data_IF_321620292702
#
_entry.id   IF_321620292702
#
_cell.length_a   1.000
_cell.length_b   1.000
_cell.length_c   1.000
_cell.angle_alpha   90.00
_cell.angle_beta   90.00
_cell.angle_gamma   90.00
#
_symmetry.space_group_name_H-M   'P 1'
#
loop_
_entity.id
_entity.type
_entity.pdbx_description
1 polymer ?
#
# COMPACT_ATOMS: atom_id res chain seq x y z
N UNK A 1 3.33 7.07 18.45
CA UNK A 1 4.69 6.94 17.62
C UNK A 1 4.49 7.34 16.14
N UNK A 2 5.60 7.83 15.75
CA UNK A 2 6.00 7.87 14.25
C UNK A 2 6.41 6.66 13.24
N UNK A 3 5.96 6.47 12.41
CA UNK A 3 6.36 5.34 11.71
C UNK A 3 6.06 5.19 10.17
N UNK A 4 5.97 6.72 9.84
CA UNK A 4 6.10 6.87 8.51
C UNK A 4 4.78 6.18 7.26
N UNK A 5 4.90 5.91 6.40
CA UNK A 5 4.19 5.41 5.24
C UNK A 5 3.93 3.92 5.45
N UNK A 6 2.66 3.51 5.85
CA UNK A 6 2.57 2.09 5.96
C UNK A 6 1.49 1.60 4.88
N UNK A 7 2.00 -0.10 4.39
CA UNK A 7 1.06 -0.64 3.49
C UNK A 7 1.17 -2.09 4.50
N UNK A 8 -0.22 -2.13 4.08
CA UNK A 8 -1.24 -3.37 4.77
C UNK A 8 -1.63 -4.24 3.95
N UNK A 9 -2.06 -5.64 4.29
CA UNK A 9 -2.17 -6.68 3.38
C UNK A 9 -3.19 -7.89 4.30
N UNK A 10 -4.46 -7.99 3.82
CA UNK A 10 -5.17 -9.01 4.75
C UNK A 10 -6.41 -9.51 4.10
N UNK A 11 -7.13 -9.95 4.81
CA UNK A 11 -8.62 -10.53 4.66
C UNK A 11 -9.38 -10.14 5.70
N UNK A 12 -10.54 -9.89 4.83
CA UNK A 12 -12.06 -9.30 6.15
C UNK A 12 -13.36 -9.77 5.45
N UNK A 13 -13.94 -10.54 6.75
CA UNK A 13 -14.91 -11.57 6.12
C UNK A 13 -14.77 -12.79 5.01
N UNK A 14 -13.26 -12.84 4.72
CA UNK A 14 -12.96 -13.69 3.69
C UNK A 14 -12.66 -13.39 2.60
N UNK A 15 -12.75 -11.92 2.34
CA UNK A 15 -12.20 -11.12 1.80
C UNK A 15 -10.84 -10.68 1.11
N UNK A 16 -9.94 -10.57 0.33
CA UNK A 16 -8.48 -10.20 0.21
C UNK A 16 -8.71 -8.61 0.31
N UNK A 17 -8.06 -7.65 1.30
CA UNK A 17 -7.86 -6.15 0.55
C UNK A 17 -6.30 -6.02 1.24
N UNK A 18 -5.79 -5.00 0.64
CA UNK A 18 -4.54 -4.06 0.15
C UNK A 18 -4.99 -2.41 1.04
N UNK A 19 -4.22 -2.40 1.86
CA UNK A 19 -4.42 -0.54 2.63
C UNK A 19 -2.95 -0.11 2.85
N UNK A 20 -3.41 1.79 2.24
CA UNK A 20 -2.39 2.14 2.64
C UNK A 20 -2.63 3.83 3.39
N UNK A 21 -1.66 3.78 3.93
CA UNK A 21 -1.85 5.29 4.97
C UNK A 21 -0.47 5.79 4.37
N UNK A 22 -0.74 6.93 4.24
CA UNK A 22 0.52 8.22 4.85
C UNK A 22 0.59 9.34 5.76
N UNK A 23 1.53 8.92 6.20
CA UNK A 23 1.74 9.69 7.85
C UNK A 23 2.90 10.57 7.33
N UNK A 24 3.13 12.02 7.62
CA UNK A 24 3.80 12.73 6.85
C UNK A 24 4.51 13.71 8.25
N UNK A 25 5.59 14.20 8.16
CA UNK A 25 5.74 15.81 9.34
C UNK A 25 5.76 16.72 8.05
N UNK A 26 6.88 16.41 6.88
CA UNK A 26 7.69 17.50 6.10
C UNK A 26 6.68 18.08 5.03
N UNK A 27 5.64 17.08 4.40
CA UNK A 27 4.46 17.15 4.01
C UNK A 27 2.98 16.47 3.80
N UNK A 28 2.46 17.43 5.18
CA UNK A 28 1.15 16.90 5.18
C UNK A 28 -0.15 17.16 4.30
N UNK A 29 0.46 18.11 3.07
CA UNK A 29 -0.64 18.51 2.19
C UNK A 29 -1.06 18.05 1.19
N UNK A 30 -0.82 16.19 1.43
CA UNK A 30 -1.27 15.65 -0.06
C UNK A 30 -2.63 14.86 0.67
N UNK A 31 -3.32 14.48 -0.57
CA UNK A 31 -4.83 13.62 -0.95
C UNK A 31 -4.65 12.42 -1.59
N UNK A 32 -5.17 11.64 -1.25
CA UNK A 32 -5.67 10.40 -2.02
C UNK A 32 -6.74 10.50 -3.10
N UNK A 33 -6.94 9.95 -4.25
CA UNK A 33 -8.19 10.10 -5.26
C UNK A 33 -7.97 8.71 -5.84
N UNK A 34 -9.43 8.41 -6.14
CA UNK A 34 -9.74 6.91 -7.25
C UNK A 34 -9.75 7.27 -8.59
N UNK A 35 -9.04 6.82 -9.48
CA UNK A 35 -8.72 6.91 -10.71
C UNK A 35 -8.74 5.60 -11.34
N UNK A 36 -9.79 5.48 -11.37
CA UNK A 36 -10.31 4.16 -12.78
C UNK A 36 -9.65 2.84 -11.83
N UNK A 37 -8.75 2.08 -12.33
CA UNK A 37 -7.94 1.13 -11.40
C UNK A 37 -7.26 1.45 -10.73
N UNK A 38 -7.09 1.99 -9.97
CA UNK A 38 -5.72 2.94 -9.43
C UNK A 38 -6.16 4.18 -7.97
N UNK A 39 -5.23 3.89 -7.11
CA UNK A 39 -5.41 4.96 -6.20
C UNK A 39 -3.95 5.82 -6.18
N UNK A 40 -4.38 7.32 -6.46
CA UNK A 40 -3.03 8.30 -6.76
C UNK A 40 -2.67 8.84 -5.30
N UNK A 41 -1.74 8.85 -4.89
CA UNK A 41 -1.36 10.17 -3.82
C UNK A 41 -0.48 11.13 -4.46
N UNK A 42 -1.22 12.42 -4.29
CA UNK A 42 -0.82 13.67 -5.10
C UNK A 42 -0.83 14.92 -3.88
N UNK A 43 0.32 16.13 -4.15
CA UNK A 43 0.15 17.31 -3.29
C UNK A 43 -0.83 17.92 -3.88
N UNK A 44 -1.44 18.47 -2.96
CA UNK A 44 -2.78 19.61 -3.23
C UNK A 44 -2.56 20.70 -4.03
N UNK A 45 -0.57 21.27 -3.58
CA UNK A 45 -0.01 21.96 -4.41
C UNK A 45 0.82 21.26 -5.28
N UNK A 46 0.51 21.50 -6.56
CA UNK A 46 1.99 21.13 -7.61
C UNK A 46 3.24 21.40 -7.54
N UNK A 47 3.23 22.78 -6.79
CA UNK A 47 4.81 23.51 -6.49
C UNK A 47 5.51 22.49 -5.55
N UNK A 48 4.77 21.73 -4.65
CA UNK A 48 5.28 20.56 -3.89
C UNK A 48 6.19 19.86 -4.58
N UNK A 49 5.98 19.27 -5.88
CA UNK A 49 6.60 18.22 -6.79
C UNK A 49 7.65 18.48 -6.99
N UNK A 50 8.13 19.98 -7.23
CA UNK A 50 9.45 20.04 -7.15
C UNK A 50 10.63 20.31 -6.25
N UNK A 51 10.24 20.39 -4.99
CA UNK A 51 10.32 20.50 -3.88
C UNK A 51 11.33 18.71 -3.34
N UNK A 52 10.23 17.56 -3.79
CA UNK A 52 10.62 16.11 -3.97
C UNK A 52 9.65 15.23 -4.47
N UNK A 53 10.13 14.51 -5.22
CA UNK A 53 9.41 13.95 -6.38
C UNK A 53 8.85 12.54 -5.68
N UNK A 54 9.25 12.54 -4.39
CA UNK A 54 8.69 11.15 -4.02
C UNK A 54 7.38 11.75 -3.66
N UNK A 55 6.42 12.26 -3.56
CA UNK A 55 5.30 12.58 -2.69
C UNK A 55 3.81 12.25 -3.74
N UNK A 56 4.22 12.23 -4.85
CA UNK A 56 3.17 11.84 -6.26
C UNK A 56 3.19 10.43 -6.82
N UNK A 57 2.33 9.52 -6.80
CA UNK A 57 2.55 8.03 -6.63
C UNK A 57 1.38 7.44 -6.90
N UNK A 58 1.40 6.14 -7.83
CA UNK A 58 0.20 5.38 -7.28
C UNK A 58 0.36 4.47 -6.08
N UNK A 59 -0.40 5.20 -5.14
CA UNK A 59 -0.02 3.74 -3.48
C UNK A 59 -0.64 2.89 -3.74
N UNK A 60 -2.30 2.73 -4.76
CA UNK A 60 -2.79 1.23 -5.04
C UNK A 60 -3.06 1.31 -6.47
N UNK A 61 -2.83 -0.26 -7.34
CA UNK A 61 -3.02 -0.73 -8.49
C UNK A 61 -3.64 -1.91 -8.37
N UNK A 62 -4.80 -2.05 -8.96
CA UNK A 62 -5.49 -3.44 -9.10
C UNK A 62 -5.55 -3.37 -10.69
N UNK A 63 -5.86 -5.08 -10.69
CA UNK A 63 -5.79 -5.68 -11.91
C UNK A 63 -6.57 -6.99 -11.95
N UNK A 64 -7.35 -7.19 -12.53
CA UNK A 64 -8.08 -8.68 -12.72
C UNK A 64 -8.06 -8.86 -10.81
N UNK A 65 -7.71 -9.99 -10.72
CA UNK A 65 -7.68 -10.67 -9.08
C UNK A 65 -6.97 -10.36 -8.52
N UNK A 66 -5.80 -9.01 -8.56
CA UNK A 66 -4.70 -8.88 -7.73
C UNK A 66 -5.20 -7.11 -7.52
N UNK A 67 -4.55 -7.18 -6.21
CA UNK A 67 -5.05 -5.74 -5.43
C UNK A 67 -2.80 -5.61 -5.22
N UNK A 68 -2.52 -4.29 -5.83
CA UNK A 68 -0.86 -4.21 -5.47
C UNK A 68 -0.77 -2.83 -4.61
N UNK A 69 -0.19 -2.79 -3.21
CA UNK A 69 -0.36 -1.13 -2.65
C UNK A 69 1.30 -1.10 -2.67
N UNK A 70 2.18 0.24 -2.35
CA UNK A 70 3.26 0.69 -2.24
C UNK A 70 3.30 1.95 -1.45
N UNK A 71 4.73 2.50 -1.53
CA UNK A 71 4.79 4.00 -0.59
C UNK A 71 5.28 4.78 -1.80
N UNK A 72 5.67 4.15 -2.88
CA UNK A 72 6.06 4.85 -4.11
C UNK A 72 5.59 4.71 -5.92
N UNK A 73 6.57 4.93 -6.51
CA UNK A 73 6.62 5.04 -8.19
C UNK A 73 6.44 3.17 -8.36
N UNK A 74 7.14 2.24 -7.88
CA UNK A 74 7.32 1.25 -8.27
C UNK A 74 5.75 0.37 -7.93
N UNK A 75 4.68 0.81 -7.21
CA UNK A 75 3.50 -0.03 -7.38
C UNK A 75 3.21 -0.40 -9.04
N UNK A 76 3.51 1.07 -9.68
CA UNK A 76 3.27 0.25 -11.34
C UNK A 76 4.13 -0.81 -12.10
N UNK A 77 5.24 -0.68 -11.28
CA UNK A 77 6.44 -1.88 -12.03
C UNK A 77 5.70 -2.94 -11.47
N UNK A 78 5.25 -3.49 -10.31
CA UNK A 78 4.92 -4.43 -9.65
C UNK A 78 3.61 -4.86 -9.78
N UNK A 79 3.01 -4.00 -11.06
CA UNK A 79 1.44 -4.60 -11.48
C UNK A 79 2.05 -5.25 -12.85
N UNK A 80 2.45 -4.39 -13.16
CA UNK A 80 3.12 -4.61 -14.66
C UNK A 80 3.55 -5.96 -15.20
N UNK A 81 4.60 -6.30 -14.14
CA UNK A 81 5.43 -7.63 -13.65
C UNK A 81 4.14 -8.64 -13.91
N UNK A 82 3.26 -8.24 -12.91
CA UNK A 82 2.43 -9.25 -12.73
C UNK A 82 1.44 -9.79 -13.85
N UNK A 83 0.89 -8.49 -14.31
CA UNK A 83 0.28 -8.41 -16.02
C UNK A 83 0.83 -9.57 -16.80
N UNK A 84 2.06 -9.30 -16.87
CA UNK A 84 2.88 -10.38 -17.61
C UNK A 84 3.33 -11.51 -17.35
N UNK A 85 2.78 -11.77 -16.61
CA UNK A 85 2.48 -13.35 -15.97
C UNK A 85 3.51 -13.28 -14.35
N UNK A 86 4.36 -12.58 -13.98
CA UNK A 86 5.29 -12.79 -12.65
C UNK A 86 4.38 -13.00 -11.70
N UNK A 87 5.06 -13.95 -10.73
CA UNK A 87 4.42 -14.49 -9.37
C UNK A 87 4.37 -13.00 -8.89
N UNK A 88 3.33 -12.66 -7.93
CA UNK A 88 3.42 -11.39 -6.89
C UNK A 88 5.09 -11.56 -6.00
N UNK A 89 5.20 -12.10 -5.57
CA UNK A 89 6.13 -12.28 -4.83
C UNK A 89 7.43 -12.07 -5.50
N UNK A 90 7.81 -12.44 -6.75
CA UNK A 90 9.03 -12.77 -7.86
C UNK A 90 8.82 -10.65 -8.37
N UNK A 91 7.26 -10.06 -8.62
CA UNK A 91 7.48 -8.78 -8.80
C UNK A 91 7.99 -7.99 -7.83
N UNK A 92 7.34 -7.87 -6.77
CA UNK A 92 8.03 -7.39 -5.53
C UNK A 92 9.69 -7.25 -5.36
N UNK A 93 9.74 -8.62 -6.03
CA UNK A 93 11.32 -8.95 -4.92
C UNK A 93 12.06 -8.19 -6.54
N UNK A 94 12.10 -7.98 -7.63
CA UNK A 94 12.35 -7.29 -8.42
C UNK A 94 12.39 -6.08 -8.27
N UNK A 95 10.95 -5.27 -8.20
CA UNK A 95 10.93 -4.25 -8.31
C UNK A 95 11.60 -3.62 -7.08
N UNK A 96 11.67 -4.37 -5.52
CA UNK A 96 12.99 -3.71 -4.55
C UNK A 96 14.09 -3.58 -4.81
N UNK A 97 14.67 -4.73 -5.27
CA UNK A 97 15.63 -4.89 -5.93
C UNK A 97 16.14 -3.15 -6.94
N UNK A 98 15.29 -3.70 -7.93
CA UNK A 98 15.70 -2.62 -9.10
C UNK A 98 15.50 -1.12 -8.48
N UNK A 99 14.77 -0.74 -7.57
CA UNK A 99 14.55 0.56 -7.28
C UNK A 99 15.16 0.64 -5.41
N UNK A 100 15.39 -0.07 -5.23
CA UNK A 100 16.40 -0.04 -3.77
C UNK A 100 15.41 1.41 -2.83
N UNK A 101 15.84 1.77 -1.95
CA UNK A 101 15.25 2.43 -1.00
C UNK A 101 15.59 3.96 -1.62
N UNK A 102 14.54 4.88 -0.95
CA UNK A 102 14.44 6.58 -1.42
C UNK A 102 15.78 7.09 -1.34
N UNK A 103 16.65 7.62 -2.22
CA UNK A 103 17.90 8.47 -1.57
C UNK A 103 17.19 9.93 -1.40
N UNK A 104 16.79 10.09 -0.29
CA UNK A 104 16.46 11.10 0.37
C UNK A 104 17.32 11.53 2.20
N UNK A 105 17.23 12.43 2.81
CA UNK A 105 17.50 12.48 3.53
C UNK A 105 17.87 11.66 4.76
N UNK A 106 16.75 10.63 4.50
CA UNK A 106 16.37 9.44 5.73
C UNK A 106 16.57 8.24 5.07
N UNK A 107 17.24 7.65 3.86
CA UNK A 107 17.39 6.73 3.36
C UNK A 107 16.00 6.05 3.14
N UNK A 108 14.67 6.79 2.59
CA UNK A 108 13.21 5.91 3.46
C UNK A 108 13.32 4.57 2.82
N UNK A 109 12.85 3.27 3.56
CA UNK A 109 12.13 2.24 2.65
C UNK A 109 11.39 2.69 1.55
N UNK A 110 11.38 1.64 0.34
CA UNK A 110 10.43 1.60 -0.27
C UNK A 110 10.06 0.00 0.06
N UNK A 111 8.42 0.61 0.39
CA UNK A 111 7.46 -0.86 1.14
C UNK A 111 6.51 -1.16 0.11
N UNK A 112 6.51 -2.60 -0.61
CA UNK A 112 5.50 -3.05 -1.51
C UNK A 112 4.15 -4.14 -0.61
N UNK A 113 3.30 -4.52 -0.80
CA UNK A 113 2.66 -5.32 -0.65
C UNK A 113 1.19 -5.84 -1.91
N UNK A 114 1.09 -7.17 -2.02
CA UNK A 114 0.24 -7.36 -2.79
C UNK A 114 -0.92 -8.01 -2.49
N UNK A 115 -2.22 -8.55 -2.34
CA UNK A 115 -3.39 -9.78 -2.58
C UNK A 115 -3.80 -10.02 -3.59
N UNK A 116 -3.56 -11.48 -3.54
CA UNK A 116 -4.41 -12.17 -4.66
C UNK A 116 -5.08 -13.55 -4.11
N UNK A 117 -6.48 -13.49 -3.92
CA UNK A 117 -7.15 -14.53 -3.40
C UNK A 117 -7.32 -15.17 -1.36
N UNK A 118 -6.25 -16.10 -1.13
CA UNK A 118 -6.49 -16.37 0.51
C UNK A 118 -4.65 -15.83 0.24
N UNK A 119 -3.94 -15.29 -0.71
CA UNK A 119 -2.54 -14.90 -0.06
C UNK A 119 -2.31 -13.29 -0.32
N UNK A 120 -1.41 -13.34 0.51
CA UNK A 120 -0.57 -11.54 0.79
C UNK A 120 0.47 -11.96 0.67
N UNK A 121 1.07 -10.47 -0.10
CA UNK A 121 3.08 -10.27 0.36
C UNK A 121 2.79 -9.03 0.84
N UNK A 122 3.79 -9.28 1.68
CA UNK A 122 5.08 -7.66 1.86
C UNK A 122 6.29 -7.53 1.65
N UNK A 123 6.75 -7.03 1.18
CA UNK A 123 8.23 -6.47 0.80
C UNK A 123 8.54 -5.25 1.22
N UNK A 124 9.77 -5.16 2.06
CA UNK A 124 10.67 -4.25 2.01
C UNK A 124 12.11 -4.02 1.35
N UNK A 125 12.44 -2.89 1.07
CA UNK A 125 13.80 -2.35 1.00
C UNK A 125 14.14 -1.65 1.18
N UNK A 126 15.57 -1.30 2.18
CA UNK A 126 16.35 -0.57 3.11
C UNK A 126 17.44 -0.44 2.50
N UNK A 127 18.23 0.12 3.03
CA UNK A 127 19.61 0.67 2.31
C UNK A 127 20.66 -0.65 2.62
N UNK A 128 20.43 -1.41 3.21
CA UNK A 128 21.38 -2.68 3.12
C UNK A 128 20.75 -3.88 3.12
N UNK A 129 19.48 -3.81 2.93
CA UNK A 129 18.91 -4.99 2.97
C UNK A 129 17.56 -4.98 2.35
N UNK A 130 16.93 -5.96 2.03
CA UNK A 130 15.85 -6.05 1.02
C UNK A 130 15.37 -7.71 2.04
N UNK A 131 13.53 -7.22 1.94
CA UNK A 131 12.49 -8.73 2.69
C UNK A 131 11.83 -8.62 2.12
N UNK A 132 11.42 -10.07 1.47
CA UNK A 132 9.84 -10.10 0.93
C UNK A 132 9.35 -11.27 1.36
N UNK A 133 8.22 -11.52 1.71
CA UNK A 133 7.03 -12.65 2.50
C UNK A 133 5.87 -12.62 1.71
N UNK A 134 5.40 -14.33 1.77
CA UNK A 134 4.31 -14.39 1.42
C UNK A 134 3.32 -15.28 2.86
N UNK A 135 2.20 -14.88 2.95
CA UNK A 135 1.42 -14.99 3.97
C UNK A 135 0.08 -15.64 3.24
N UNK A 136 0.00 -16.73 3.90
CA UNK A 136 -1.56 -17.41 3.79
C UNK A 136 -2.34 -17.36 5.15
N UNK A 137 -3.36 -15.85 4.17
CA UNK A 137 -4.05 -15.05 4.69
C UNK A 137 -5.27 -16.01 5.12
N UNK A 138 -5.71 -16.10 6.78
CA UNK A 138 -6.83 -16.90 7.62
C UNK A 138 -8.24 -15.71 6.85
N UNK A 139 -9.45 -15.62 7.32
CA UNK A 139 -10.55 -15.62 7.00
C UNK A 139 -10.48 -14.15 7.87
N UNK A 140 -9.99 -13.45 8.81
CA UNK A 140 -9.69 -12.27 9.46
C UNK A 140 -8.48 -12.03 9.92
N UNK A 141 -7.11 -11.84 8.94
CA UNK A 141 -6.03 -11.64 9.29
C UNK A 141 -5.19 -10.83 8.51
N UNK A 142 -4.52 -9.74 8.73
CA UNK A 142 -3.80 -8.90 8.64
C UNK A 142 -2.26 -8.52 8.81
N UNK A 143 -1.55 -8.86 8.20
CA UNK A 143 0.03 -7.88 8.24
C UNK A 143 0.14 -6.41 7.49
N UNK A 144 0.96 -5.52 8.46
CA UNK A 144 1.41 -4.44 7.99
C UNK A 144 2.82 -4.40 7.64
N UNK A 145 3.57 -3.52 7.21
CA UNK A 145 4.55 -2.57 7.09
C UNK A 145 4.83 -1.16 7.17
N UNK A 146 6.07 -0.83 7.95
CA UNK A 146 6.02 0.96 7.82
C UNK A 146 7.29 1.22 7.24
N UNK A 147 7.63 2.41 6.72
CA UNK A 147 8.96 2.63 6.33
C UNK A 147 9.96 3.18 7.94
N UNK A 148 9.55 3.43 8.76
CA UNK A 148 10.13 3.46 10.19
C UNK A 148 9.56 3.27 11.36
N UNK A 149 10.55 2.51 12.17
CA UNK A 149 9.97 1.85 13.55
C UNK A 149 9.76 0.83 13.24
N UNK A 150 8.24 -0.07 12.79
CA UNK A 150 7.46 -1.22 12.40
C UNK A 150 8.04 -1.73 10.98
N UNK A 151 9.11 -1.90 10.57
CA UNK A 151 9.96 -2.41 9.49
C UNK A 151 10.21 -3.95 9.26
N UNK A 152 9.53 -4.59 10.16
CA UNK A 152 8.72 -5.82 10.19
C UNK A 152 7.59 -6.18 9.47
N UNK A 153 7.52 -7.29 9.06
CA UNK A 153 6.03 -7.64 9.11
C UNK A 153 5.03 -7.89 10.11
N UNK A 154 4.48 -6.98 10.92
CA UNK A 154 3.59 -7.30 11.83
C UNK A 154 1.96 -7.88 11.78
N UNK A 155 1.51 -8.47 12.49
CA UNK A 155 0.25 -8.75 12.82
C UNK A 155 -0.83 -7.41 13.35
N UNK A 156 -1.36 -6.91 12.14
CA UNK A 156 -2.39 -5.92 12.43
C UNK A 156 -3.55 -5.87 12.50
N UNK A 157 -4.61 -5.58 12.96
CA UNK A 157 -5.96 -5.67 13.45
C UNK A 157 -6.77 -4.54 12.51
N UNK A 158 -6.65 -4.68 11.19
CA UNK A 158 -7.37 -4.21 10.50
C UNK A 158 -8.53 -5.22 9.48
N UNK A 159 -9.46 -4.60 9.40
CA UNK A 159 -10.86 -5.07 9.27
C UNK A 159 -11.47 -4.08 8.36
N UNK A 160 -13.09 -4.70 7.31
CA UNK A 160 -13.62 -3.85 7.22
C UNK A 160 -14.49 -4.16 6.41
N UNK A 161 -16.19 -3.94 6.31
CA UNK A 161 -17.05 -4.75 5.52
C UNK A 161 -17.17 -4.53 3.84
N UNK A 162 -16.40 -2.95 3.80
CA UNK A 162 -15.90 -2.24 2.54
C UNK A 162 -14.69 -1.77 2.56
N UNK A 163 -14.44 -1.30 1.35
CA UNK A 163 -12.86 -0.98 0.91
C UNK A 163 -13.01 0.96 1.75
N UNK A 164 -14.32 1.61 1.54
CA UNK A 164 -14.05 2.73 2.58
C UNK A 164 -13.65 2.58 3.96
N UNK A 165 -14.43 1.72 4.60
CA UNK A 165 -13.91 1.34 5.84
C UNK A 165 -12.93 0.87 6.37
N UNK A 166 -12.44 -0.02 5.45
CA UNK A 166 -11.06 0.08 5.99
C UNK A 166 -9.96 1.22 5.44
N UNK A 167 -10.12 1.98 4.74
CA UNK A 167 -9.06 3.04 4.54
C UNK A 167 -9.17 4.17 6.00
N UNK A 168 -10.43 4.12 6.66
CA UNK A 168 -10.59 4.95 7.41
C UNK A 168 -10.16 4.01 8.47
N UNK A 169 -10.05 2.94 8.57
CA UNK A 169 -9.60 2.04 9.83
C UNK A 169 -7.56 1.95 10.00
N UNK A 170 -7.53 2.51 8.42
CA UNK A 170 -6.08 2.38 8.39
C UNK A 170 -5.52 3.74 8.62
N UNK A 171 -6.78 5.16 8.31
CA UNK A 171 -6.60 6.30 8.81
C UNK A 171 -6.58 6.58 10.37
N UNK A 172 -7.01 5.35 10.99
CA UNK A 172 -7.36 5.69 12.39
C UNK A 172 -6.66 4.60 13.25
N UNK A 173 -5.55 4.36 12.64
CA UNK A 173 -4.50 3.42 13.09
C UNK A 173 -4.34 4.29 14.40
N UNK A 174 -3.57 3.91 15.52
CA UNK A 174 -2.93 4.27 16.68
C UNK A 174 -1.24 5.31 16.43
N UNK A 175 -0.95 5.59 15.12
CA UNK A 175 0.21 6.37 15.05
C UNK A 175 0.27 7.41 15.11
N UNK A 176 1.30 8.33 14.69
CA UNK A 176 1.46 9.45 14.50
C UNK A 176 0.83 10.13 13.26
N UNK A 177 0.73 11.13 12.71
CA UNK A 177 0.85 12.28 11.84
C UNK A 177 0.20 11.47 11.18
N UNK A 178 -1.54 10.98 10.86
CA UNK A 178 -2.14 10.64 9.34
C UNK A 178 -2.16 11.94 8.75
N UNK A 179 -2.34 11.56 7.50
CA UNK A 179 -2.60 12.72 6.29
C UNK A 179 -3.84 12.05 5.16
N UNK A 180 -3.56 11.01 4.81
CA UNK A 180 -4.67 10.45 4.07
C UNK A 180 -4.93 8.94 4.27
N UNK A 181 -5.77 8.33 3.42
CA UNK A 181 -5.47 6.48 3.79
C UNK A 181 -6.40 5.99 2.52
N UNK A 182 -6.02 4.54 1.75
CA UNK A 182 -6.71 4.28 0.52
C UNK A 182 -6.88 2.92 0.71
N UNK A 183 -7.31 1.86 0.29
CA UNK A 183 -7.59 0.44 0.51
C UNK A 183 -8.64 -0.09 -0.76
N UNK A 184 -8.39 -1.18 -1.21
CA UNK A 184 -8.93 -1.72 -2.17
C UNK A 184 -9.06 -2.85 -1.35
N UNK A 185 -10.69 -3.76 -1.38
CA UNK A 185 -11.18 -4.85 -1.15
C UNK A 185 -11.49 -5.71 -2.35
N UNK A 186 -11.31 -6.97 -2.27
CA UNK A 186 -11.74 -7.73 -3.37
C UNK A 186 -13.45 -8.00 -3.16
N UNK A 187 -13.73 -7.91 -4.71
CA UNK A 187 -15.36 -8.24 -5.19
C UNK A 187 -15.81 -9.55 -4.80
N UNK A 188 -17.06 -9.86 -4.64
CA UNK A 188 -17.36 -11.47 -4.77
C UNK A 188 -18.03 -11.37 -6.38
N UNK A 189 -17.55 -12.75 -6.56
CA UNK A 189 -17.36 -12.49 -8.21
C UNK A 189 -18.88 -12.60 -8.77
N UNK A 190 -19.67 -12.20 -7.43
CA UNK A 190 -21.29 -12.34 -8.19
C UNK A 190 -21.37 -10.70 -8.52
N UNK A 191 -20.56 -9.95 -7.76
CA UNK A 191 -20.57 -8.74 -8.47
C UNK A 191 -19.53 -8.04 -9.49
N UNK A 192 -18.67 -8.84 -10.35
CA UNK A 192 -18.31 -8.95 -11.76
C UNK A 192 -16.55 -9.22 -11.06
N UNK A 193 -16.41 -9.75 -10.03
CA UNK A 193 -15.09 -9.87 -9.22
C UNK A 193 -14.03 -8.64 -9.00
N UNK A 194 -12.94 -8.18 -9.12
CA UNK A 194 -11.70 -7.43 -9.29
C UNK A 194 -11.99 -7.10 -7.76
N UNK A 195 -11.62 -5.48 -7.25
CA UNK A 195 -11.45 -4.69 -6.45
C UNK A 195 -12.70 -4.18 -6.36
N UNK A 196 -12.98 -3.76 -5.23
CA UNK A 196 -13.63 -1.96 -5.11
C UNK A 196 -13.01 -1.04 -4.26
N UNK A 197 -12.63 0.06 -4.90
CA UNK A 197 -11.67 0.98 -4.32
C UNK A 197 -11.99 2.18 -3.35
N UNK A 198 -11.61 2.19 -2.21
CA UNK A 198 -12.28 3.97 -1.11
C UNK A 198 -10.98 4.51 -1.42
N UNK A 199 -11.24 5.95 -0.77
CA UNK A 199 -9.75 6.83 -0.02
C UNK A 199 -10.74 7.23 1.17
N UNK A 200 -9.78 8.03 2.43
CA UNK A 200 -10.29 8.60 3.04
C UNK A 200 -9.45 9.53 3.62
N UNK A 201 -9.60 10.66 3.05
CA UNK A 201 -8.99 11.78 3.28
C UNK A 201 -10.02 13.29 4.38
N UNK A 202 -9.28 13.37 5.26
CA UNK A 202 -9.51 14.30 6.51
C UNK A 202 -9.82 15.57 6.04
N UNK A 203 -11.13 15.98 6.22
CA UNK A 203 -12.03 17.58 6.00
C UNK A 203 -10.69 18.47 6.44
#
# INVERSE_FOLDING_TARGET
>A
MYVGRIVAVGRSGGRSFAAYRVSSRSFPNRRAEVRGGSILVSPMDSADLARNPYIAYNCIRVVCDVAVVSNGTHTDMILERIQDGQKPMDAIALSLVAFGYERDELDTPRIAGAVQGNRGWLGIAKRDEFHVREFDLDKSQAFLVATYQKTDFEAADLAGSNAGEIARRAYDLPLEKPVCAAAALSLPQEQGGGFGLAVYNPN
#
